data_IF_067747373628
#
_entry.id   IF_067747373628
#
_cell.length_a   1.000
_cell.length_b   1.000
_cell.length_c   1.000
_cell.angle_alpha   90.00
_cell.angle_beta   90.00
_cell.angle_gamma   90.00
#
_symmetry.space_group_name_H-M   'P 1'
#
loop_
_entity.id
_entity.type
_entity.pdbx_description
1 polymer ?
#
# COMPACT_ATOMS: atom_id res chain seq x y z
N UNK A 1 -27.89 42.68 42.76
CA UNK A 1 -27.35 42.96 41.30
C UNK A 1 -26.31 43.06 40.60
N UNK A 2 -25.10 42.75 41.69
CA UNK A 2 -23.52 42.78 41.46
C UNK A 2 -23.04 41.45 41.37
N UNK A 3 -23.89 40.65 42.42
CA UNK A 3 -23.78 39.20 41.84
C UNK A 3 -24.19 38.02 41.18
N UNK A 4 -25.24 38.70 40.14
CA UNK A 4 -25.62 38.01 38.92
C UNK A 4 -24.69 38.64 37.66
N UNK A 5 -24.58 39.87 37.59
CA UNK A 5 -23.08 39.97 37.01
C UNK A 5 -22.19 39.39 37.12
N UNK A 6 -21.81 39.78 37.91
CA UNK A 6 -20.06 38.28 37.82
C UNK A 6 -20.12 36.90 37.82
N UNK A 7 -21.43 36.58 37.82
CA UNK A 7 -21.60 35.39 37.21
C UNK A 7 -21.95 35.32 35.99
N UNK A 8 -22.81 36.24 35.42
CA UNK A 8 -22.84 36.24 33.87
C UNK A 8 -21.64 36.32 33.24
N UNK A 9 -20.96 37.13 34.12
CA UNK A 9 -19.76 37.24 32.99
C UNK A 9 -18.44 36.23 33.43
N UNK A 10 -18.61 35.76 34.35
CA UNK A 10 -17.65 34.23 34.32
C UNK A 10 -18.62 33.31 32.89
N UNK A 11 -19.66 33.20 32.85
CA UNK A 11 -20.21 32.43 31.92
C UNK A 11 -19.64 32.58 30.12
N UNK A 12 -19.92 34.49 30.00
CA UNK A 12 -19.53 34.72 29.34
C UNK A 12 -17.75 34.56 29.06
N UNK A 13 -16.95 34.37 29.79
CA UNK A 13 -15.63 34.25 29.64
C UNK A 13 -15.33 32.49 29.45
N UNK A 14 -15.83 31.85 29.96
CA UNK A 14 -16.19 30.36 29.43
C UNK A 14 -16.38 29.66 28.56
N UNK A 15 -17.37 31.20 28.03
CA UNK A 15 -17.90 30.48 26.78
C UNK A 15 -17.01 31.25 25.19
N UNK A 16 -16.20 31.96 25.28
CA UNK A 16 -15.65 32.36 25.12
C UNK A 16 -13.88 31.89 25.08
N UNK A 17 -13.52 31.14 25.99
CA UNK A 17 -12.44 29.85 25.40
C UNK A 17 -13.05 29.00 25.06
N UNK A 18 -14.14 28.46 25.47
CA UNK A 18 -14.33 27.06 24.90
C UNK A 18 -14.70 27.44 22.97
N UNK A 19 -15.04 28.69 22.81
CA UNK A 19 -15.10 29.18 21.10
C UNK A 19 -13.55 29.35 20.80
N UNK A 20 -12.80 30.12 21.26
CA UNK A 20 -11.43 30.28 21.22
C UNK A 20 -10.89 28.43 20.99
N UNK A 21 -11.03 27.90 21.72
CA UNK A 21 -10.80 26.31 21.75
C UNK A 21 -11.17 25.70 20.67
N UNK A 22 -12.02 25.60 20.33
CA UNK A 22 -12.82 24.99 18.95
C UNK A 22 -12.03 25.52 17.72
N UNK A 23 -11.72 27.26 17.57
CA UNK A 23 -11.49 27.69 16.46
C UNK A 23 -9.53 27.67 16.42
N UNK A 24 -9.08 27.15 17.45
CA UNK A 24 -7.63 26.57 18.07
C UNK A 24 -7.48 25.59 16.84
N UNK A 25 -8.56 24.57 17.48
CA UNK A 25 -8.55 23.32 16.83
C UNK A 25 -8.88 23.08 15.47
N UNK A 26 -9.89 23.88 14.79
CA UNK A 26 -10.20 23.90 13.52
C UNK A 26 -9.13 24.44 12.87
N UNK A 27 -8.43 24.98 13.43
CA UNK A 27 -7.18 25.91 12.78
C UNK A 27 -6.04 25.15 12.30
N UNK A 28 -5.77 24.34 13.49
CA UNK A 28 -4.74 23.41 13.98
C UNK A 28 -5.23 22.11 12.79
N UNK A 29 -6.52 21.51 12.61
CA UNK A 29 -7.15 20.50 11.68
C UNK A 29 -6.81 20.90 10.43
N UNK A 30 -7.11 22.33 10.05
CA UNK A 30 -6.97 22.79 8.34
C UNK A 30 -5.37 22.75 8.17
N UNK A 31 -4.95 22.88 8.88
CA UNK A 31 -3.67 22.74 8.72
C UNK A 31 -2.69 21.76 8.70
N UNK A 32 -2.95 20.45 9.34
CA UNK A 32 -2.49 19.59 9.50
C UNK A 32 -3.70 18.73 8.01
N UNK A 33 -4.29 18.98 7.77
CA UNK A 33 -4.97 18.48 6.87
C UNK A 33 -4.25 19.01 5.37
N UNK A 34 -4.07 20.56 5.64
CA UNK A 34 -2.71 20.63 4.46
C UNK A 34 -1.26 19.83 4.27
N UNK A 35 -1.02 19.90 5.29
CA UNK A 35 0.23 19.28 5.77
C UNK A 35 0.20 17.57 5.15
N UNK A 36 -1.61 17.31 5.43
CA UNK A 36 -1.54 15.82 4.75
C UNK A 36 -1.81 16.04 3.30
N UNK A 37 -2.39 16.76 2.62
CA UNK A 37 -2.38 16.32 1.05
C UNK A 37 -1.33 17.12 0.31
N UNK A 38 -0.49 17.35 1.49
CA UNK A 38 0.94 17.94 0.40
C UNK A 38 2.00 16.97 0.84
N UNK A 39 1.72 16.02 1.71
CA UNK A 39 2.60 14.97 2.43
C UNK A 39 1.69 13.70 0.93
N UNK A 40 0.47 13.61 0.70
CA UNK A 40 0.15 12.93 0.28
C UNK A 40 0.79 12.87 -1.15
N UNK A 41 0.73 14.05 -1.86
CA UNK A 41 1.32 14.68 -2.63
C UNK A 41 2.97 14.63 -3.44
N UNK A 42 3.45 14.85 -2.13
CA UNK A 42 4.71 14.14 -2.26
C UNK A 42 5.38 12.75 -1.32
N UNK A 43 4.48 12.35 -0.89
CA UNK A 43 4.53 10.51 -1.08
C UNK A 43 4.53 9.78 -2.09
N UNK A 44 3.77 10.18 -2.97
CA UNK A 44 3.89 9.77 -4.53
C UNK A 44 5.07 9.95 -5.37
N UNK A 45 5.71 10.90 -4.56
CA UNK A 45 7.26 11.25 -5.22
C UNK A 45 8.71 10.91 -4.01
N UNK A 46 8.32 10.34 -2.92
CA UNK A 46 9.12 10.32 -2.10
C UNK A 46 10.33 9.40 -1.19
N UNK A 47 8.79 8.65 -0.40
CA UNK A 47 8.67 7.01 -0.68
C UNK A 47 8.93 5.84 -1.86
N UNK A 48 9.97 4.98 -1.30
CA UNK A 48 10.12 3.88 -2.02
C UNK A 48 9.56 2.35 -1.06
N UNK A 49 8.36 1.93 -1.77
CA UNK A 49 8.10 0.07 -1.35
C UNK A 49 9.56 -0.11 -2.44
N UNK A 50 9.81 -1.09 -1.86
CA UNK A 50 10.77 -2.11 -2.77
C UNK A 50 9.93 -3.39 -2.28
N UNK A 51 10.19 -5.06 -2.72
CA UNK A 51 9.26 -5.85 -2.83
C UNK A 51 10.28 -6.67 -3.54
N UNK A 52 10.99 -7.73 -2.74
CA UNK A 52 11.97 -8.68 -3.25
C UNK A 52 11.64 -10.39 -2.58
N UNK A 53 11.99 -11.43 -3.85
CA UNK A 53 12.08 -12.52 -3.58
C UNK A 53 13.19 -12.96 -1.99
N UNK A 54 12.66 -13.97 -1.81
CA UNK A 54 13.75 -14.73 -1.01
C UNK A 54 15.20 -14.51 -1.38
N UNK A 55 16.10 -14.30 -2.38
CA UNK A 55 17.25 -14.40 -3.11
C UNK A 55 17.42 -12.85 -3.20
N UNK A 56 16.57 -11.79 -2.95
CA UNK A 56 16.98 -9.84 -3.45
C UNK A 56 17.04 -10.04 -4.67
N UNK A 57 15.83 -10.67 -5.52
CA UNK A 57 15.38 -10.00 -6.90
C UNK A 57 14.17 -9.21 -6.86
N UNK A 58 14.56 -8.40 -7.44
CA UNK A 58 13.73 -7.10 -7.16
C UNK A 58 12.35 -7.49 -8.38
N UNK A 59 11.19 -7.69 -7.35
CA UNK A 59 9.84 -8.05 -8.06
C UNK A 59 8.93 -6.90 -8.36
N UNK A 60 9.01 -5.52 -7.11
CA UNK A 60 8.27 -4.58 -7.45
C UNK A 60 9.24 -3.35 -6.87
N UNK A 61 8.30 -2.11 -7.83
CA UNK A 61 9.04 -1.23 -6.88
C UNK A 61 8.16 0.50 -7.08
N UNK A 62 8.13 0.78 -5.65
CA UNK A 62 7.08 1.64 -5.65
C UNK A 62 7.15 3.36 -5.05
N UNK A 63 6.94 4.33 -5.78
CA UNK A 63 7.39 5.82 -5.44
C UNK A 63 8.14 6.36 -6.56
N UNK A 64 9.31 7.37 -5.56
CA UNK A 64 9.64 8.22 -7.02
C UNK A 64 8.39 8.85 -8.33
N UNK A 65 7.76 8.87 -8.36
CA UNK A 65 7.02 8.84 -9.43
C UNK A 65 6.49 8.15 -10.59
N UNK A 66 7.00 6.37 -9.73
CA UNK A 66 7.11 5.63 -11.21
C UNK A 66 6.90 4.12 -9.90
N UNK A 67 5.93 3.48 -10.72
CA UNK A 67 5.46 2.05 -10.19
C UNK A 67 6.35 1.06 -11.36
N UNK A 68 7.29 0.35 -10.85
CA UNK A 68 8.08 -0.42 -11.64
C UNK A 68 7.74 -2.04 -10.85
N UNK A 69 7.79 -2.58 -11.62
CA UNK A 69 7.40 -4.19 -11.24
C UNK A 69 8.79 -5.00 -11.83
N UNK A 70 9.12 -5.93 -11.88
CA UNK A 70 10.42 -6.48 -12.68
C UNK A 70 10.22 -6.22 -13.96
N UNK A 71 11.78 -6.21 -14.49
CA UNK A 71 11.94 -6.13 -15.70
C UNK A 71 11.10 -7.58 -16.44
N UNK A 72 11.60 -8.33 -16.07
CA UNK A 72 11.50 -9.63 -16.51
C UNK A 72 9.56 -9.72 -16.71
N UNK A 73 9.30 -10.24 -18.17
CA UNK A 73 7.88 -10.41 -18.41
C UNK A 73 7.44 -11.04 -17.56
N UNK A 74 8.18 -12.62 -17.52
CA UNK A 74 7.87 -13.87 -17.40
C UNK A 74 7.45 -13.80 -15.53
N UNK A 75 8.80 -13.62 -15.20
CA UNK A 75 8.53 -12.69 -13.69
C UNK A 75 7.51 -12.73 -13.23
N UNK A 76 7.36 -11.11 -13.85
CA UNK A 76 5.94 -10.57 -13.62
C UNK A 76 4.70 -11.09 -13.91
N UNK A 77 4.30 -12.21 -14.44
CA UNK A 77 3.19 -12.86 -14.75
C UNK A 77 3.28 -13.99 -13.83
N UNK A 78 4.81 -14.82 -13.52
CA UNK A 78 4.62 -15.69 -12.42
C UNK A 78 4.34 -15.02 -11.33
N UNK A 79 4.98 -13.85 -10.81
CA UNK A 79 4.69 -13.42 -9.67
C UNK A 79 3.15 -12.85 -9.08
N UNK A 80 2.85 -12.33 -10.33
CA UNK A 80 1.76 -11.45 -9.88
C UNK A 80 0.61 -12.08 -9.10
N UNK A 81 -0.05 -13.06 -9.01
CA UNK A 81 -1.22 -13.18 -7.67
C UNK A 81 -0.70 -13.17 -6.30
N UNK A 82 0.74 -13.27 -6.49
CA UNK A 82 1.01 -13.12 -4.89
C UNK A 82 1.69 -11.69 -4.62
N UNK A 83 2.06 -11.01 -5.66
CA UNK A 83 2.03 -9.50 -5.57
C UNK A 83 1.11 -8.55 -5.30
N UNK A 84 -0.62 -8.79 -6.54
CA UNK A 84 -1.29 -7.88 -6.59
C UNK A 84 -0.60 -6.88 -7.95
N UNK A 85 -1.75 -5.66 -7.47
CA UNK A 85 -1.38 -4.41 -8.64
C UNK A 85 -1.82 -3.55 -7.13
N UNK A 86 -1.15 -2.30 -8.13
CA UNK A 86 -1.40 -1.09 -7.05
C UNK A 86 -2.84 -0.11 -7.53
N UNK A 87 -3.54 -0.55 -8.48
CA UNK A 87 -4.41 0.20 -9.09
C UNK A 87 -5.79 -0.41 -8.09
N UNK A 88 -5.43 -1.42 -7.43
CA UNK A 88 -6.84 -2.01 -7.22
C UNK A 88 -7.45 -3.17 -7.61
N UNK A 89 -7.04 -3.49 -8.99
CA UNK A 89 -7.97 -4.47 -9.45
C UNK A 89 -8.09 -5.97 -9.23
N UNK A 90 -6.87 -6.09 -8.57
CA UNK A 90 -6.79 -7.24 -7.67
C UNK A 90 -6.90 -7.02 -6.16
N UNK A 91 -7.80 -7.61 -5.89
CA UNK A 91 -8.47 -7.15 -4.34
C UNK A 91 -7.18 -7.98 -3.59
N UNK A 92 -6.42 -8.96 -4.12
CA UNK A 92 -5.77 -9.67 -3.02
C UNK A 92 -3.99 -9.02 -3.07
N UNK A 93 -3.27 -9.65 -2.67
CA UNK A 93 -2.06 -9.67 -2.89
C UNK A 93 -1.65 -8.73 -1.86
N UNK A 94 0.31 -8.93 -1.62
CA UNK A 94 0.97 -8.30 -0.72
C UNK A 94 1.41 -6.50 -0.72
N UNK A 95 1.02 -6.16 -2.56
CA UNK A 95 0.97 -4.66 -2.50
C UNK A 95 -0.49 -4.24 -1.72
N UNK A 96 -1.65 -4.49 -2.33
CA UNK A 96 -2.64 -4.35 -1.84
C UNK A 96 -3.03 -4.07 0.15
N UNK A 97 -2.37 -5.55 0.53
CA UNK A 97 -2.69 -5.79 1.97
C UNK A 97 -1.28 -4.76 2.76
N UNK A 98 0.02 -4.02 2.13
CA UNK A 98 0.82 -3.39 2.81
C UNK A 98 1.11 -1.66 2.14
N UNK A 99 -0.20 -1.71 1.69
CA UNK A 99 0.07 -0.28 0.60
C UNK A 99 0.03 0.54 1.65
N UNK A 100 -0.05 0.18 2.53
CA UNK A 100 -0.52 1.71 3.61
C UNK A 100 1.14 1.76 3.98
N UNK A 101 1.85 1.15 4.32
CA UNK A 101 2.98 0.65 5.15
C UNK A 101 3.85 1.32 4.25
N UNK A 102 3.32 0.80 2.80
CA UNK A 102 4.85 0.82 1.86
C UNK A 102 4.45 3.06 1.49
N UNK A 103 3.86 3.48 1.82
CA UNK A 103 2.81 4.55 1.23
C UNK A 103 3.88 5.53 2.11
N UNK A 104 4.22 5.03 3.76
CA UNK A 104 4.58 5.40 4.62
C UNK A 104 3.50 6.97 4.98
N UNK A 105 2.25 6.44 4.82
CA UNK A 105 0.59 7.24 5.69
C UNK A 105 0.18 6.04 6.52
N UNK A 106 -0.51 7.10 7.63
CA UNK A 106 -1.32 6.50 8.07
C UNK A 106 -2.55 7.44 8.17
N UNK A 107 -3.70 6.99 8.36
CA UNK A 107 -4.97 8.41 8.28
C UNK A 107 -4.85 8.60 9.75
N UNK A 108 -4.31 7.50 10.49
CA UNK A 108 -4.62 7.93 12.41
C UNK A 108 -3.35 9.16 13.18
N UNK A 109 -2.06 8.45 12.64
CA UNK A 109 -1.18 9.61 12.67
C UNK A 109 -0.12 10.37 11.72
N UNK A 110 -1.17 10.75 10.68
CA UNK A 110 -0.19 11.43 9.83
C UNK A 110 1.20 10.22 9.23
N UNK A 111 1.59 11.47 8.19
CA UNK A 111 3.11 10.48 7.78
C UNK A 111 3.80 10.38 8.27
N UNK A 112 3.80 9.20 8.68
CA UNK A 112 5.20 8.60 9.62
C UNK A 112 6.68 9.03 8.09
N UNK A 113 7.64 9.68 8.59
CA UNK A 113 8.87 9.98 7.88
C UNK A 113 8.59 8.79 6.99
N UNK A 114 8.98 9.69 5.98
CA UNK A 114 9.61 8.41 4.45
C UNK A 114 10.95 7.83 4.72
N UNK A 115 10.68 6.32 5.60
CA UNK A 115 11.03 5.18 5.95
C UNK A 115 10.95 4.52 4.14
N UNK A 116 12.11 4.18 3.29
CA UNK A 116 12.21 2.89 2.51
C UNK A 116 11.75 2.18 2.89
N UNK A 117 10.15 1.39 2.73
CA UNK A 117 9.63 0.55 3.22
C UNK A 117 10.54 -0.56 2.50
N UNK A 118 11.14 -1.64 2.66
CA UNK A 118 11.52 -2.50 2.23
C UNK A 118 11.69 -4.41 3.03
N UNK A 119 10.51 -4.97 1.79
CA UNK A 119 9.92 -6.10 2.02
C UNK A 119 10.47 -7.38 1.49
N UNK A 120 10.85 -8.24 2.21
CA UNK A 120 11.39 -9.69 1.45
C UNK A 120 10.57 -10.56 1.16
N UNK A 121 9.67 -11.44 0.51
CA UNK A 121 8.99 -12.49 0.51
C UNK A 121 9.35 -13.64 0.73
N UNK A 122 8.96 -14.73 0.72
CA UNK A 122 9.78 -16.33 0.95
C UNK A 122 9.60 -16.35 -0.42
N UNK A 123 8.45 -16.15 -1.03
CA UNK A 123 8.64 -16.82 -2.97
C UNK A 123 9.96 -17.06 -3.53
N UNK A 124 10.68 -17.82 -3.85
CA UNK A 124 11.69 -17.77 -4.98
C UNK A 124 10.87 -17.28 -6.68
N UNK A 125 11.19 -16.52 -6.99
CA UNK A 125 10.50 -16.25 -8.66
C UNK A 125 11.58 -17.75 -9.60
N UNK A 126 12.70 -17.61 -9.45
CA UNK A 126 12.88 -18.87 -10.33
C UNK A 126 11.77 -19.69 -10.36
N UNK A 127 11.13 -20.49 -9.03
CA UNK A 127 10.55 -21.40 -8.79
C UNK A 127 9.03 -21.29 -9.28
N UNK A 128 8.77 -20.15 -9.01
CA UNK A 128 7.48 -19.14 -9.80
C UNK A 128 7.64 -19.22 -11.32
N UNK A 129 8.55 -18.79 -11.83
CA UNK A 129 9.16 -19.16 -13.27
C UNK A 129 8.35 -20.10 -13.83
N UNK A 130 9.37 -20.94 -13.47
CA UNK A 130 9.31 -22.60 -13.68
C UNK A 130 8.19 -23.10 -13.73
N UNK A 131 7.31 -22.62 -12.57
CA UNK A 131 5.88 -23.49 -12.31
C UNK A 131 4.96 -22.86 -13.33
N UNK A 132 5.40 -21.52 -13.46
CA UNK A 132 4.11 -20.87 -14.99
C UNK A 132 4.53 -21.78 -15.82
N UNK A 133 5.50 -21.85 -16.65
CA UNK A 133 6.17 -22.29 -17.71
C UNK A 133 5.72 -24.19 -17.98
N UNK A 134 5.10 -24.69 -16.20
CA UNK A 134 4.97 -26.21 -16.42
C UNK A 134 2.91 -26.03 -16.75
N UNK A 135 2.84 -24.66 -16.48
CA UNK A 135 1.07 -24.55 -16.67
C UNK A 135 1.43 -24.60 -17.94
N UNK A 136 1.52 -23.87 -18.96
CA UNK A 136 2.01 -24.06 -20.02
C UNK A 136 0.41 -23.56 -20.78
N UNK A 137 -0.07 -22.55 -20.51
CA UNK A 137 -1.43 -21.64 -20.49
C UNK A 137 -2.54 -22.58 -19.99
N UNK A 138 -2.54 -23.66 -19.57
CA UNK A 138 -3.72 -23.86 -18.94
C UNK A 138 -4.12 -23.33 -17.42
N UNK A 139 -5.24 -23.26 -17.49
CA UNK A 139 -6.23 -22.94 -16.40
C UNK A 139 -5.75 -23.68 -14.91
N UNK A 140 -5.29 -23.48 -14.03
CA UNK A 140 -4.53 -23.84 -13.14
C UNK A 140 -3.84 -23.00 -11.84
N UNK A 141 -3.26 -23.02 -10.78
CA UNK A 141 -2.37 -23.11 -9.86
C UNK A 141 -1.83 -23.93 -9.21
N UNK A 142 -0.45 -23.34 -8.84
CA UNK A 142 0.90 -24.07 -8.00
C UNK A 142 0.81 -23.34 -7.04
N UNK A 143 1.20 -24.39 -5.95
CA UNK A 143 1.54 -23.53 -4.29
C UNK A 143 2.44 -24.96 -3.47
N UNK A 144 3.17 -23.98 -3.26
CA UNK A 144 4.85 -24.96 -3.00
C UNK A 144 4.80 -24.07 -1.66
N UNK A 145 4.72 -25.16 -0.56
CA UNK A 145 4.77 -24.23 0.74
C UNK A 145 6.01 -25.59 1.23
N UNK A 146 6.87 -25.02 2.44
CA UNK A 146 7.57 -25.78 3.14
C UNK A 146 6.43 -26.48 4.42
N UNK A 147 6.37 -27.79 4.77
CA UNK A 147 5.31 -27.95 5.81
C UNK A 147 6.44 -28.06 7.29
N UNK A 148 7.84 -27.59 7.37
CA UNK A 148 7.99 -27.73 8.35
C UNK A 148 7.80 -26.26 9.02
N UNK A 149 7.25 -25.44 8.49
CA UNK A 149 7.69 -23.74 9.20
C UNK A 149 6.69 -23.07 8.21
N UNK A 150 6.00 -23.66 7.43
CA UNK A 150 4.78 -22.64 6.68
C UNK A 150 5.03 -21.75 5.66
N UNK A 151 6.62 -21.59 5.15
CA UNK A 151 6.68 -20.29 4.17
C UNK A 151 6.43 -21.13 3.12
N UNK A 152 5.71 -19.81 2.92
CA UNK A 152 5.40 -20.08 1.22
C UNK A 152 6.26 -19.78 -0.39
N UNK A 153 6.43 -20.81 -0.65
CA UNK A 153 7.90 -21.04 -1.57
C UNK A 153 7.67 -20.74 -3.26
N UNK A 154 6.20 -20.96 -3.34
CA UNK A 154 5.83 -20.48 -4.67
C UNK A 154 4.21 -20.63 -4.60
N UNK A 155 3.90 -19.69 -5.20
CA UNK A 155 2.21 -19.23 -5.52
C UNK A 155 2.20 -18.64 -7.23
N UNK A 156 1.64 -19.31 -7.60
CA UNK A 156 1.05 -19.44 -9.13
C UNK A 156 -0.24 -19.09 -9.63
N UNK A 157 -0.62 -18.59 -10.48
CA UNK A 157 -1.97 -18.80 -11.32
C UNK A 157 -1.77 -18.80 -13.11
N UNK A 158 -2.53 -19.20 -13.31
CA UNK A 158 -2.41 -19.51 -14.91
C UNK A 158 -3.88 -19.52 -15.50
N UNK A 159 -4.58 -18.76 -16.23
CA UNK A 159 -3.70 -17.22 -16.57
C UNK A 159 -3.76 -16.17 -16.07
N UNK A 160 -2.28 -15.60 -15.83
CA UNK A 160 -2.17 -14.45 -15.28
C UNK A 160 -2.07 -13.07 -16.04
N UNK A 161 -2.07 -12.08 -15.52
CA UNK A 161 -2.20 -10.87 -16.14
C UNK A 161 -0.67 -10.09 -16.05
N UNK A 162 -0.27 -9.26 -17.29
CA UNK A 162 0.72 -8.21 -17.07
C UNK A 162 0.53 -7.16 -16.17
N UNK A 163 1.21 -6.80 -15.14
CA UNK A 163 0.51 -5.29 -14.45
C UNK A 163 1.28 -4.09 -15.45
N UNK A 164 2.11 -4.18 -16.37
CA UNK A 164 2.62 -3.06 -17.69
C UNK A 164 1.98 -3.75 -18.82
N UNK A 165 0.80 -4.52 -18.95
CA UNK A 165 0.28 -4.58 -20.03
C UNK A 165 -0.96 -3.58 -20.14
N UNK A 166 -1.74 -3.09 -21.02
CA UNK A 166 -3.18 -2.89 -21.14
C UNK A 166 -4.11 -3.81 -20.89
N UNK A 167 -4.59 -3.61 -19.83
CA UNK A 167 -5.46 -4.63 -18.88
C UNK A 167 -6.79 -4.21 -19.09
N UNK A 168 -7.10 -3.86 -20.36
CA UNK A 168 -8.79 -3.22 -20.23
C UNK A 168 -9.62 -4.14 -20.64
N UNK A 169 -8.55 -5.46 -21.05
CA UNK A 169 -9.28 -6.89 -21.42
C UNK A 169 -8.38 -7.87 -20.70
N UNK A 170 -8.65 -8.40 -19.38
CA UNK A 170 -7.84 -9.61 -18.94
C UNK A 170 -8.02 -10.88 -19.40
N UNK A 171 -7.57 -11.43 -19.70
CA UNK A 171 -7.64 -13.07 -20.02
C UNK A 171 -8.93 -13.93 -18.74
N UNK A 172 -9.98 -14.11 -19.30
CA UNK A 172 -10.58 -15.18 -19.06
C UNK A 172 -10.39 -16.17 -17.65
N UNK A 173 -10.73 -15.68 -17.12
CA UNK A 173 -10.15 -16.35 -15.37
C UNK A 173 -9.15 -16.16 -14.81
N UNK A 174 -8.11 -15.08 -15.31
CA UNK A 174 -7.13 -14.61 -14.58
C UNK A 174 -7.53 -13.85 -13.16
N UNK A 175 -8.74 -13.62 -12.55
CA UNK A 175 -9.04 -13.39 -11.37
C UNK A 175 -9.42 -14.43 -10.07
#
# INVERSE_FOLDING_TARGET
MKKISRRAVSVLLIAAAVIFGCVVYVLRYIDDGRSWALAFSSANSGSSGLISDRNGVVLARFGGGTNLYADDEQTRLSCYHALGDYTGATATGVINNFWDDMQGFSLVTGTTKAQSFAMSLNIDSRLNNTAYEALAGRNGAVLVMNYKNGELLCMVSSPSIDPLADNSNPPDGAY
#
